data_IF_955733492996
#
_entry.id   IF_955733492996
#
_cell.length_a   1.000
_cell.length_b   1.000
_cell.length_c   1.000
_cell.angle_alpha   90.00
_cell.angle_beta   90.00
_cell.angle_gamma   90.00
#
_symmetry.space_group_name_H-M   'P 1'
#
loop_
_entity.id
_entity.type
_entity.pdbx_description
1 polymer ?
#
# COMPACT_ATOMS: atom_id res chain seq x y z
N UNK A 1 -8.52 -15.93 -2.92
CA UNK A 1 -8.69 -16.43 -1.40
C UNK A 1 -8.60 -17.97 -1.62
N UNK A 2 -10.27 -18.48 -1.75
CA UNK A 2 -10.81 -19.72 -1.73
C UNK A 2 -10.15 -20.38 -2.19
N UNK A 3 -9.27 -20.81 -3.42
CA UNK A 3 -8.55 -21.37 -4.03
C UNK A 3 -7.03 -21.47 -3.75
N UNK A 4 -6.52 -20.53 -3.07
CA UNK A 4 -5.25 -19.89 -1.94
C UNK A 4 -5.18 -20.90 -1.17
N UNK A 5 -6.77 -21.39 0.08
CA UNK A 5 -7.06 -21.78 0.80
C UNK A 5 -7.36 -22.95 0.97
N UNK A 6 -8.07 -23.15 0.10
CA UNK A 6 -8.06 -24.92 -0.84
C UNK A 6 -6.78 -25.52 -0.87
N UNK A 7 -5.16 -24.85 -1.24
CA UNK A 7 -4.21 -25.03 -1.48
C UNK A 7 -3.73 -25.62 -2.78
N UNK A 8 -4.39 -24.97 -3.61
CA UNK A 8 -4.68 -24.95 -5.12
C UNK A 8 -2.78 -24.50 -5.46
N UNK A 9 -1.63 -23.98 -4.91
CA UNK A 9 -0.46 -23.76 -4.81
C UNK A 9 0.48 -24.28 -3.78
N UNK A 10 0.08 -24.97 -2.85
CA UNK A 10 0.68 -25.89 -1.85
C UNK A 10 0.93 -24.77 -0.73
N UNK A 11 2.04 -24.52 0.03
CA UNK A 11 2.06 -23.76 0.96
C UNK A 11 2.74 -22.58 0.71
N UNK A 12 1.83 -21.48 0.80
CA UNK A 12 2.19 -20.21 0.82
C UNK A 12 3.75 -19.35 1.28
N UNK A 13 4.96 -19.21 0.65
CA UNK A 13 5.69 -18.44 1.38
C UNK A 13 6.23 -17.08 1.22
N UNK A 14 5.43 -16.54 0.22
CA UNK A 14 5.88 -15.15 0.01
C UNK A 14 4.42 -14.28 -1.37
N UNK A 15 4.21 -13.45 -0.77
CA UNK A 15 3.24 -12.21 -1.94
C UNK A 15 4.65 -11.07 -2.20
N UNK A 16 4.16 -10.78 -3.68
CA UNK A 16 4.74 -9.59 -4.15
C UNK A 16 3.87 -8.80 -4.98
N UNK A 17 3.62 -7.19 -4.20
CA UNK A 17 2.85 -6.40 -5.05
C UNK A 17 3.77 -5.79 -5.95
N UNK A 18 3.17 -5.28 -6.92
CA UNK A 18 4.24 -4.53 -8.05
C UNK A 18 3.31 -3.29 -8.53
N UNK A 19 3.90 -2.04 -7.88
CA UNK A 19 3.74 -0.78 -8.67
C UNK A 19 4.11 0.22 -9.91
N UNK A 20 4.89 -0.55 -10.74
CA UNK A 20 5.35 -0.43 -12.00
C UNK A 20 4.53 0.75 -13.23
N UNK A 21 5.16 2.39 -12.49
CA UNK A 21 3.98 2.74 -13.42
C UNK A 21 5.06 3.71 -14.08
N UNK A 22 4.60 4.44 -15.52
CA UNK A 22 5.19 5.36 -15.76
C UNK A 22 4.61 6.85 -15.33
N UNK A 23 5.52 7.79 -14.49
CA UNK A 23 5.66 8.25 -13.55
C UNK A 23 6.36 9.29 -14.14
N UNK A 24 6.06 10.29 -14.67
CA UNK A 24 6.69 11.60 -15.10
C UNK A 24 7.09 12.67 -14.33
N UNK A 25 8.25 13.32 -14.51
CA UNK A 25 8.44 14.40 -13.26
C UNK A 25 7.13 15.40 -13.04
N UNK A 26 7.04 15.91 -11.76
CA UNK A 26 5.82 17.07 -11.78
C UNK A 26 6.93 18.07 -11.85
N UNK A 27 7.88 18.31 -12.42
CA UNK A 27 8.59 19.81 -12.31
C UNK A 27 9.05 20.69 -11.10
N UNK A 28 9.09 21.48 -11.26
CA UNK A 28 9.16 22.70 -9.79
C UNK A 28 7.98 23.79 -10.22
N UNK A 29 6.97 24.24 -9.34
CA UNK A 29 5.89 24.70 -9.42
C UNK A 29 6.90 26.35 -8.49
N UNK A 30 6.44 27.74 -8.98
CA UNK A 30 6.45 28.41 -8.14
C UNK A 30 5.57 28.87 -7.02
N UNK A 31 5.55 29.45 -6.19
CA UNK A 31 4.59 30.33 -5.32
C UNK A 31 3.83 31.07 -5.68
N UNK A 32 2.99 31.27 -5.91
CA UNK A 32 1.68 31.97 -6.51
C UNK A 32 0.41 32.14 -5.69
N UNK A 33 -0.27 33.16 -5.67
CA UNK A 33 -1.51 33.41 -4.94
C UNK A 33 -2.43 32.21 -4.94
N UNK A 34 -3.20 31.83 -4.46
CA UNK A 34 -4.51 31.16 -3.83
C UNK A 34 -5.36 31.29 -4.40
N UNK A 35 -5.73 30.55 -5.58
CA UNK A 35 -6.83 31.00 -7.12
C UNK A 35 -7.91 31.16 -6.73
N UNK A 36 -8.77 32.24 -7.22
CA UNK A 36 -10.27 32.43 -6.76
C UNK A 36 -11.13 31.47 -6.47
N UNK A 37 -11.69 31.40 -5.15
CA UNK A 37 -12.29 30.61 -4.89
C UNK A 37 -12.46 29.24 -4.04
N UNK A 38 -10.56 29.36 -4.16
CA UNK A 38 -10.27 28.47 -3.14
C UNK A 38 -9.99 28.40 -1.82
N UNK A 39 -10.46 28.39 -0.83
CA UNK A 39 -10.22 28.02 0.53
C UNK A 39 -9.18 27.36 0.72
N UNK A 40 -7.57 27.66 0.64
CA UNK A 40 -6.53 27.04 0.69
C UNK A 40 -6.21 26.39 2.02
N UNK A 41 -6.60 27.67 2.96
CA UNK A 41 -6.29 27.00 4.82
C UNK A 41 -6.94 25.96 4.61
N UNK A 42 -8.33 25.76 4.34
CA UNK A 42 -9.29 24.85 4.62
C UNK A 42 -8.98 23.21 4.33
N UNK A 43 -8.19 23.68 2.81
CA UNK A 43 -7.48 22.67 2.01
C UNK A 43 -6.14 21.92 2.59
N UNK A 44 -5.48 22.48 3.12
CA UNK A 44 -4.69 22.48 4.01
C UNK A 44 -4.98 21.65 5.05
N UNK A 45 -5.69 21.69 5.73
CA UNK A 45 -6.26 20.51 6.82
C UNK A 45 -5.17 20.97 8.29
N UNK A 46 -4.93 19.86 8.60
CA UNK A 46 -4.01 19.82 10.01
C UNK A 46 -2.95 19.81 9.69
N UNK A 47 -2.22 19.58 8.07
CA UNK A 47 -0.71 19.79 7.63
C UNK A 47 0.12 21.29 8.09
N UNK A 48 1.34 21.49 8.15
CA UNK A 48 1.94 22.88 8.03
C UNK A 48 1.15 23.64 7.34
N UNK A 49 1.67 24.78 7.40
CA UNK A 49 0.93 25.78 6.51
C UNK A 49 2.30 26.23 5.89
N UNK A 50 2.14 25.77 4.28
CA UNK A 50 3.02 26.37 3.28
C UNK A 50 1.88 27.23 2.11
N UNK A 51 2.96 28.01 1.63
CA UNK A 51 2.97 28.69 0.69
C UNK A 51 1.94 28.04 -0.76
N UNK A 52 1.02 28.43 -1.18
CA UNK A 52 0.31 27.68 -2.63
C UNK A 52 1.23 27.27 -3.47
N UNK A 53 1.33 26.48 -4.15
CA UNK A 53 1.91 25.69 -5.48
C UNK A 53 1.38 24.87 -6.38
N UNK A 54 1.14 24.65 -7.40
CA UNK A 54 0.80 24.03 -8.20
C UNK A 54 1.09 22.62 -7.68
N UNK A 55 2.16 22.42 -7.64
CA UNK A 55 2.28 21.13 -7.23
C UNK A 55 2.28 20.40 -5.81
N UNK A 56 1.74 21.47 -4.77
CA UNK A 56 0.94 21.13 -3.23
C UNK A 56 -0.17 20.97 -3.67
N UNK A 57 -1.21 21.43 -5.04
CA UNK A 57 -2.64 21.50 -4.84
C UNK A 57 -3.15 20.21 -5.84
N UNK A 58 -3.90 19.96 -6.17
CA UNK A 58 -5.34 19.17 -6.66
C UNK A 58 -4.04 17.92 -7.60
N UNK A 59 -4.18 16.80 -7.24
CA UNK A 59 -3.48 15.08 -7.69
C UNK A 59 -2.33 15.86 -7.41
N UNK A 60 -1.12 16.44 -7.32
CA UNK A 60 0.23 16.05 -7.19
C UNK A 60 0.53 16.44 -5.64
N UNK A 61 -0.38 16.79 -4.91
CA UNK A 61 -0.69 16.67 -3.45
C UNK A 61 0.70 15.02 -2.74
N UNK A 62 -0.32 14.00 -3.41
CA UNK A 62 0.20 12.60 -3.18
C UNK A 62 1.81 12.80 -2.94
N UNK A 63 2.56 13.38 -3.79
CA UNK A 63 3.70 13.38 -3.81
C UNK A 63 4.48 14.22 -2.23
N UNK A 64 4.34 14.70 -1.83
CA UNK A 64 4.53 15.42 -0.62
C UNK A 64 3.85 14.65 0.62
N UNK A 65 5.32 14.90 1.21
CA UNK A 65 4.93 13.94 3.02
C UNK A 65 4.01 14.80 3.86
N UNK A 66 3.73 16.31 4.16
CA UNK A 66 2.91 16.85 4.35
C UNK A 66 1.37 16.76 4.07
N UNK A 67 1.13 15.49 2.86
CA UNK A 67 -0.23 15.84 2.61
C UNK A 67 -0.64 14.03 2.05
N UNK A 68 0.73 13.46 1.49
CA UNK A 68 0.57 11.89 0.89
C UNK A 68 1.66 10.73 1.67
N UNK A 69 2.07 10.46 0.27
CA UNK A 69 2.63 9.02 1.20
C UNK A 69 3.06 8.31 -0.60
N UNK A 70 3.07 8.89 -1.22
CA UNK A 70 3.69 8.36 -2.79
C UNK A 70 3.07 7.24 -3.27
N UNK A 71 3.63 6.32 -4.43
CA UNK A 71 2.79 5.31 -5.04
C UNK A 71 2.70 4.37 -4.02
N UNK A 72 3.57 4.13 -3.15
CA UNK A 72 2.92 3.23 -1.90
C UNK A 72 1.95 3.83 -1.18
N UNK A 73 1.59 4.50 -1.04
CA UNK A 73 -0.02 4.80 -0.28
C UNK A 73 -1.20 4.96 -1.29
N UNK A 74 -0.92 5.90 -3.07
CA UNK A 74 -1.39 5.70 -3.89
C UNK A 74 -2.43 4.73 -4.53
N UNK A 75 -1.24 3.95 -5.04
CA UNK A 75 -1.32 2.61 -6.12
C UNK A 75 -1.56 1.39 -4.53
N UNK A 76 -0.06 1.09 -3.48
CA UNK A 76 0.43 0.43 -3.01
C UNK A 76 -0.64 -0.29 -2.09
N UNK A 77 -1.58 0.61 -1.45
CA UNK A 77 -3.05 0.07 -0.64
C UNK A 77 -3.60 -1.18 -1.19
N UNK A 78 -3.84 -0.79 -2.67
CA UNK A 78 -4.80 -1.92 -3.09
C UNK A 78 -4.23 -2.99 -2.94
N UNK A 79 -2.99 -3.12 -4.04
CA UNK A 79 -2.06 -4.26 -4.12
C UNK A 79 -2.18 -4.89 -2.65
N UNK A 80 -1.24 -3.92 -1.49
CA UNK A 80 -1.14 -4.52 -0.23
C UNK A 80 -2.24 -5.01 0.11
N UNK A 81 -3.64 -4.57 -0.05
CA UNK A 81 -5.06 -5.59 0.65
C UNK A 81 -5.33 -7.09 -0.13
N UNK A 82 -4.84 -6.81 -1.30
CA UNK A 82 -5.11 -8.00 -2.27
C UNK A 82 -3.98 -9.06 -1.53
N UNK A 83 -2.77 -8.37 -1.84
CA UNK A 83 -1.92 -9.91 -0.76
C UNK A 83 -2.24 -10.39 0.63
N UNK A 84 -2.63 -9.03 1.19
CA UNK A 84 -3.14 -9.40 2.77
C UNK A 84 -4.03 -10.05 2.85
N UNK A 85 -5.12 -10.49 2.22
CA UNK A 85 -5.91 -10.76 2.14
C UNK A 85 -5.80 -12.61 0.93
N UNK A 86 -4.88 -12.47 0.57
CA UNK A 86 -4.30 -14.06 -0.43
C UNK A 86 -3.44 -14.63 0.88
N UNK A 87 -2.58 -13.81 1.44
CA UNK A 87 -1.80 -14.18 2.19
C UNK A 87 -1.96 -14.94 4.01
N UNK A 88 -3.50 -14.75 4.06
CA UNK A 88 -4.57 -14.76 5.40
C UNK A 88 -3.94 -13.93 6.56
N UNK A 89 -3.20 -12.66 6.62
CA UNK A 89 -2.33 -11.97 7.33
C UNK A 89 -3.31 -10.32 8.13
N UNK A 90 -2.65 -10.20 8.29
CA UNK A 90 -3.04 -8.40 9.03
C UNK A 90 -1.79 -7.61 9.15
N UNK A 91 -1.24 -7.48 10.48
CA UNK A 91 -0.06 -6.23 10.25
C UNK A 91 0.86 -7.16 10.47
N UNK A 92 2.15 -7.00 10.11
CA UNK A 92 3.36 -7.67 10.45
C UNK A 92 4.32 -7.60 11.40
N UNK A 93 5.19 -8.56 12.15
CA UNK A 93 5.98 -8.08 13.24
C UNK A 93 7.48 -7.52 12.91
N UNK A 94 8.15 -7.18 11.55
CA UNK A 94 9.31 -6.69 11.07
C UNK A 94 8.56 -5.97 9.71
N UNK A 95 9.30 -4.72 9.53
CA UNK A 95 8.99 -4.10 8.22
C UNK A 95 10.48 -3.49 7.69
N UNK A 96 11.18 -3.61 6.60
CA UNK A 96 12.23 -2.74 5.86
C UNK A 96 12.23 -2.73 4.76
N UNK A 97 12.30 -1.19 4.15
CA UNK A 97 12.17 -0.15 3.20
C UNK A 97 13.48 0.46 2.69
N UNK A 98 13.43 0.70 1.40
CA UNK A 98 14.58 1.07 1.04
C UNK A 98 14.30 1.65 -0.19
N UNK A 99 14.74 2.73 -1.14
CA UNK A 99 14.79 3.53 -2.13
C UNK A 99 15.33 4.93 -2.29
N UNK A 100 14.75 5.28 -3.14
CA UNK A 100 14.67 6.60 -3.33
C UNK A 100 13.88 7.62 -4.58
N UNK A 101 14.33 8.96 -4.84
CA UNK A 101 14.44 9.79 -5.56
C UNK A 101 15.21 9.96 -6.93
N UNK A 102 15.29 9.16 -7.39
CA UNK A 102 16.92 8.96 -8.63
C UNK A 102 16.63 9.36 -9.85
N UNK A 103 15.22 9.73 -10.56
CA UNK A 103 15.33 10.37 -11.75
C UNK A 103 15.42 11.45 -12.20
N UNK A 104 14.82 12.52 -11.04
CA UNK A 104 14.68 13.64 -11.71
C UNK A 104 14.61 14.53 -10.38
N UNK A 105 14.97 16.17 -10.85
CA UNK A 105 15.26 17.07 -9.77
C UNK A 105 14.22 17.93 -10.17
N UNK A 106 13.11 17.53 -9.52
CA UNK A 106 11.95 18.02 -9.25
C UNK A 106 10.82 18.72 -7.68
N UNK A 107 10.13 18.79 -7.76
CA UNK A 107 9.57 19.08 -6.24
C UNK A 107 8.91 17.79 -5.76
N UNK A 108 8.95 16.20 -6.06
CA UNK A 108 8.70 15.23 -5.47
C UNK A 108 9.39 14.89 -4.07
N UNK A 109 8.67 14.72 -3.14
CA UNK A 109 9.77 14.28 -1.73
C UNK A 109 9.68 13.12 -1.89
N UNK A 110 8.72 12.53 -2.05
CA UNK A 110 8.40 10.59 -2.07
C UNK A 110 9.16 9.82 -2.84
N UNK A 111 9.91 8.90 -2.55
CA UNK A 111 10.61 8.11 -3.70
C UNK A 111 9.85 7.70 -4.96
N UNK A 112 10.53 7.50 -5.65
CA UNK A 112 10.26 7.01 -7.71
C UNK A 112 10.33 5.76 -7.47
N UNK A 113 11.39 5.25 -6.58
CA UNK A 113 11.72 3.52 -6.40
C UNK A 113 11.98 3.76 -5.13
N UNK A 114 11.14 2.21 -4.77
CA UNK A 114 10.62 1.80 -3.30
C UNK A 114 10.95 0.19 -3.24
N UNK A 115 11.40 -0.27 -2.21
CA UNK A 115 11.08 -1.87 -1.99
C UNK A 115 10.65 -1.58 -0.25
N UNK A 116 9.37 -2.55 -0.26
CA UNK A 116 9.06 -2.89 1.27
C UNK A 116 9.00 -4.10 1.04
N UNK A 117 9.19 -4.90 2.43
CA UNK A 117 9.25 -6.23 2.66
C UNK A 117 8.71 -6.37 3.95
N UNK A 118 8.07 -6.91 4.32
CA UNK A 118 7.19 -7.34 5.25
C UNK A 118 7.47 -8.98 6.04
N UNK A 119 7.70 -8.66 7.16
CA UNK A 119 7.73 -10.25 7.63
C UNK A 119 6.35 -11.00 8.67
N UNK A 120 5.71 -11.98 8.44
CA UNK A 120 5.17 -12.75 9.28
C UNK A 120 5.07 -13.83 9.43
N UNK A 121 5.30 -13.91 11.18
CA UNK A 121 5.25 -15.42 11.74
C UNK A 121 4.12 -16.04 11.20
N UNK A 122 4.58 -17.89 11.38
CA UNK A 122 3.46 -18.21 11.26
C UNK A 122 2.12 -18.25 12.32
N UNK A 123 1.21 -18.58 11.84
CA UNK A 123 0.61 -18.84 12.70
C UNK A 123 0.27 -19.89 13.57
N UNK A 124 1.34 -20.98 13.30
CA UNK A 124 1.41 -22.05 13.99
C UNK A 124 2.76 -21.64 14.86
N UNK A 125 2.27 -22.47 16.29
CA UNK A 125 3.81 -21.82 17.20
C UNK A 125 4.54 -22.39 17.07
N UNK A 126 5.12 -23.50 16.29
CA UNK A 126 6.28 -24.10 16.39
C UNK A 126 6.57 -24.35 15.23
N UNK A 127 6.39 -23.52 14.27
CA UNK A 127 6.59 -22.99 13.01
C UNK A 127 7.14 -21.96 13.06
N UNK A 128 8.45 -22.26 12.14
CA UNK A 128 9.37 -21.10 12.16
C UNK A 128 9.22 -20.45 11.17
N UNK A 129 8.21 -20.81 9.46
CA UNK A 129 8.50 -20.71 8.97
C UNK A 129 7.16 -19.67 8.81
N UNK A 130 7.36 -18.45 8.48
CA UNK A 130 6.83 -17.03 7.88
C UNK A 130 6.65 -16.97 7.00
N UNK A 131 5.78 -15.33 6.66
CA UNK A 131 5.35 -15.35 5.15
C UNK A 131 5.84 -14.58 4.89
N UNK A 132 6.98 -14.34 3.54
CA UNK A 132 7.51 -12.76 3.58
C UNK A 132 6.53 -12.24 2.49
N UNK A 133 5.96 -10.89 2.36
CA UNK A 133 5.36 -9.91 1.61
C UNK A 133 6.47 -8.74 1.37
N UNK A 134 6.37 -8.43 0.00
CA UNK A 134 7.02 -6.95 -1.19
C UNK A 134 6.25 -7.00 -1.55
N UNK A 135 6.41 -5.37 -1.48
CA UNK A 135 6.00 -4.30 -2.38
C UNK A 135 6.90 -3.53 -3.03
N UNK A 136 6.91 -3.53 -4.53
CA UNK A 136 7.99 -2.63 -5.18
C UNK A 136 7.11 -1.41 -6.17
N UNK A 137 7.60 0.01 -5.43
CA UNK A 137 7.19 1.16 -6.80
C UNK A 137 8.43 0.93 -7.47
N UNK A 138 8.20 1.13 -8.87
CA UNK A 138 8.89 1.85 -9.84
C UNK A 138 8.52 2.58 -10.70
N UNK A 139 8.97 4.17 -10.68
CA UNK A 139 8.24 4.86 -12.22
C UNK A 139 9.50 4.63 -13.42
N UNK A 140 9.06 5.30 -14.23
CA UNK A 140 9.51 5.43 -15.58
C UNK A 140 9.88 4.17 -16.34
N UNK A 141 10.82 3.77 -16.72
CA UNK A 141 11.41 2.99 -17.47
C UNK A 141 11.52 1.51 -17.00
N UNK A 142 10.53 0.39 -17.15
CA UNK A 142 10.70 -0.62 -16.46
C UNK A 142 10.95 -2.62 -17.24
N UNK A 143 10.79 -3.44 -16.38
CA UNK A 143 10.51 -4.27 -17.16
C UNK A 143 9.24 -5.34 -16.59
N UNK A 144 8.48 -6.22 -17.62
CA UNK A 144 7.42 -6.57 -17.25
C UNK A 144 8.04 -7.80 -15.93
N UNK A 145 7.31 -8.23 -15.15
CA UNK A 145 7.77 -9.31 -14.25
C UNK A 145 6.66 -10.34 -13.75
N UNK A 146 6.86 -11.78 -13.83
CA UNK A 146 6.10 -12.69 -13.99
C UNK A 146 5.24 -12.83 -15.08
N UNK A 147 4.18 -13.32 -15.28
CA UNK A 147 3.24 -13.65 -16.05
C UNK A 147 1.89 -12.75 -15.89
N UNK A 148 1.95 -11.69 -15.43
CA UNK A 148 1.07 -10.65 -15.12
C UNK A 148 0.40 -10.30 -16.29
N UNK A 149 -1.04 -10.34 -16.75
CA UNK A 149 -1.59 -9.74 -18.28
C UNK A 149 -1.43 -8.58 -18.54
N UNK A 150 -1.35 -7.93 -17.84
CA UNK A 150 -1.51 -5.86 -18.08
C UNK A 150 -1.20 -5.94 -19.46
N UNK A 151 -1.85 -5.64 -20.34
CA UNK A 151 -1.67 -5.31 -22.09
C UNK A 151 -1.41 -3.87 -21.63
N UNK A 152 -1.08 -2.70 -20.67
CA UNK A 152 -0.89 -1.76 -20.31
C UNK A 152 0.43 -1.46 -20.51
N UNK A 153 0.83 -0.07 -20.34
CA UNK A 153 2.30 0.49 -20.36
C UNK A 153 2.67 0.32 -18.81
N UNK A 154 1.93 -0.40 -17.70
CA UNK A 154 1.80 -0.28 -16.61
C UNK A 154 2.33 -1.35 -16.28
N UNK A 155 2.64 -2.25 -14.96
CA UNK A 155 2.61 -3.15 -14.52
C UNK A 155 2.20 -3.44 -13.48
N UNK A 156 0.96 -3.46 -12.71
CA UNK A 156 0.53 -3.56 -11.37
C UNK A 156 -0.14 -4.82 -11.31
N UNK A 157 0.04 -4.71 -10.44
CA UNK A 157 -0.71 -6.53 -10.04
C UNK A 157 0.16 -7.33 -8.83
N UNK A 158 -0.21 -8.32 -8.63
CA UNK A 158 0.28 -9.13 -7.05
C UNK A 158 1.01 -10.68 -7.93
N UNK A 159 1.85 -11.30 -7.52
CA UNK A 159 1.88 -12.57 -7.44
C UNK A 159 2.46 -13.29 -6.00
N UNK A 160 1.97 -14.37 -5.89
CA UNK A 160 1.81 -15.08 -4.88
C UNK A 160 2.24 -16.39 -4.97
N UNK A 161 3.29 -16.90 -4.06
CA UNK A 161 4.12 -18.02 -4.47
C UNK A 161 3.76 -18.95 -3.49
N UNK A 162 3.62 -20.00 -4.31
CA UNK A 162 3.36 -21.25 -3.19
C UNK A 162 4.12 -22.94 -3.45
N UNK A 163 4.17 -23.34 -2.74
CA UNK A 163 5.28 -24.72 -2.88
C UNK A 163 5.09 -25.74 -4.05
N UNK A 164 3.64 -25.31 -4.67
CA UNK A 164 3.25 -26.44 -5.66
C UNK A 164 2.95 -25.00 -6.56
N UNK A 165 3.44 -24.27 -6.98
CA UNK A 165 2.47 -23.33 -8.39
C UNK A 165 3.00 -21.78 -7.71
N UNK A 166 2.90 -21.14 -8.80
CA UNK A 166 2.31 -19.63 -8.53
C UNK A 166 0.82 -18.92 -9.23
N UNK A 167 0.34 -17.99 -8.35
CA UNK A 167 -1.02 -17.04 -8.96
C UNK A 167 -0.44 -15.76 -9.25
N UNK A 168 -0.88 -15.43 -9.98
CA UNK A 168 -0.77 -13.84 -10.62
C UNK A 168 -1.97 -13.40 -10.18
N UNK A 169 -2.35 -11.74 -10.13
CA UNK A 169 -3.81 -11.04 -10.13
C UNK A 169 -3.13 -10.30 -10.33
N UNK A 170 -3.86 -9.68 -11.19
CA UNK A 170 -4.09 -8.50 -12.37
C UNK A 170 -5.49 -7.14 -12.55
N UNK A 171 -5.62 -6.90 -11.99
CA UNK A 171 -7.32 -6.16 -12.13
C UNK A 171 -7.87 -6.69 -11.48
N UNK A 172 -9.05 -7.28 -12.20
CA UNK A 172 -9.90 -8.42 -11.52
C UNK A 172 -9.92 -9.96 -11.96
N UNK A 173 -8.61 -10.36 -12.79
CA UNK A 173 -8.47 -11.65 -13.37
C UNK A 173 -7.36 -12.09 -12.07
N UNK A 174 -7.38 -14.00 -11.83
CA UNK A 174 -6.50 -14.12 -11.52
C UNK A 174 -5.99 -15.53 -12.63
N UNK A 175 -4.83 -16.05 -12.46
CA UNK A 175 -4.26 -17.06 -13.27
C UNK A 175 -3.27 -18.08 -12.34
N UNK A 176 -2.88 -18.92 -12.64
CA UNK A 176 -2.42 -19.76 -11.89
C UNK A 176 -1.61 -20.52 -12.81
N UNK A 177 -0.20 -21.17 -12.41
CA UNK A 177 0.96 -21.84 -12.82
C UNK A 177 1.19 -22.70 -11.80
N UNK A 178 1.36 -23.80 -12.53
CA UNK A 178 1.54 -25.19 -11.25
C UNK A 178 2.78 -26.18 -11.93
N UNK A 179 3.54 -26.63 -10.75
CA UNK A 179 4.59 -27.75 -10.82
C UNK A 179 5.85 -26.55 -11.63
N UNK A 180 7.47 -27.39 -11.88
CA UNK A 180 8.10 -26.91 -12.08
C UNK A 180 8.12 -26.38 -13.65
N UNK A 181 6.79 -27.16 -14.49
CA UNK A 181 6.99 -26.69 -16.16
C UNK A 181 5.58 -25.64 -16.12
N UNK A 182 5.67 -24.89 -15.23
CA UNK A 182 4.06 -24.05 -14.91
C UNK A 182 2.97 -24.31 -15.51
N UNK A 183 2.64 -25.38 -15.47
CA UNK A 183 1.47 -26.31 -16.66
C UNK A 183 0.44 -24.66 -16.16
N UNK A 184 -0.51 -24.39 -16.97
CA UNK A 184 -1.72 -23.71 -16.79
C UNK A 184 -2.85 -23.71 -15.53
N UNK A 185 -3.06 -23.35 -14.84
CA UNK A 185 -3.65 -23.98 -13.75
C UNK A 185 -5.40 -23.26 -14.10
N UNK A 186 -6.21 -23.11 -13.03
CA UNK A 186 -7.34 -22.55 -12.95
C UNK A 186 -6.94 -21.37 -12.93
N UNK A 187 -8.30 -20.41 -14.00
CA UNK A 187 -8.29 -18.81 -13.82
C UNK A 187 -9.62 -18.51 -14.17
N UNK A 188 -9.51 -17.20 -13.47
CA UNK A 188 -10.94 -16.48 -13.62
C UNK A 188 -10.33 -14.84 -13.71
N UNK A 189 -11.53 -13.98 -14.37
CA UNK A 189 -12.27 -12.99 -14.08
C UNK A 189 -13.26 -12.43 -13.45
N UNK A 190 -12.95 -11.91 -12.23
CA UNK A 190 -13.74 -11.24 -11.12
C UNK A 190 -14.89 -10.30 -11.64
N UNK A 191 -16.16 -10.43 -11.61
CA UNK A 191 -17.44 -9.89 -11.29
C UNK A 191 -17.91 -9.15 -10.20
N UNK A 192 -18.19 -7.47 -10.35
CA UNK A 192 -18.45 -6.61 -9.25
C UNK A 192 -18.07 -5.37 -8.96
N UNK A 193 -18.82 -4.68 -8.34
CA UNK A 193 -18.75 -3.85 -8.04
C UNK A 193 -19.02 -3.39 -6.73
N UNK A 194 -17.41 -2.16 -6.23
CA UNK A 194 -17.77 -1.67 -4.76
C UNK A 194 -18.78 -0.98 -4.39
N UNK A 195 -19.24 -0.26 -5.50
CA UNK A 195 -20.51 0.77 -5.17
C UNK A 195 -21.41 -0.06 -5.04
N UNK A 196 -21.96 -0.89 -5.52
CA UNK A 196 -23.31 -1.47 -5.79
C UNK A 196 -23.37 -2.25 -4.23
N UNK A 197 -22.02 -2.63 -3.82
CA UNK A 197 -22.08 -3.68 -2.53
C UNK A 197 -22.05 -2.53 -1.30
N UNK A 198 -21.72 -1.24 -1.33
CA UNK A 198 -22.17 -0.14 -0.55
C UNK A 198 -23.30 0.37 -0.52
N UNK A 199 -24.23 0.56 -1.79
CA UNK A 199 -25.58 0.80 -1.89
C UNK A 199 -26.19 0.02 -1.41
N UNK A 200 -26.15 -1.48 -1.48
CA UNK A 200 -26.48 -2.52 -1.01
C UNK A 200 -26.54 -2.27 0.62
N UNK A 201 -24.98 -2.23 1.26
CA UNK A 201 -25.30 -2.38 2.63
C UNK A 201 -26.19 -1.47 3.50
N UNK A 202 -26.08 -0.39 2.76
CA UNK A 202 -26.60 1.08 3.05
C UNK A 202 -28.22 0.88 3.13
N UNK A 203 -28.74 0.24 2.06
CA UNK A 203 -30.44 -0.02 2.03
C UNK A 203 -30.17 -1.65 2.90
N UNK A 204 -29.81 -2.23 3.40
CA UNK A 204 -30.27 -3.76 3.82
C UNK A 204 -29.91 -2.80 5.56
N UNK A 205 -28.41 -2.20 5.95
CA UNK A 205 -28.58 -1.58 7.11
C UNK A 205 -27.84 -3.02 8.16
N UNK A 206 -27.14 -4.31 6.90
CA UNK A 206 -26.59 -5.40 7.25
C UNK A 206 -24.93 -4.88 7.02
N UNK A 207 -24.23 -5.04 7.79
CA UNK A 207 -22.66 -5.02 8.32
C UNK A 207 -21.74 -5.86 7.81
N UNK A 208 -22.74 -7.24 7.91
CA UNK A 208 -22.06 -8.57 7.50
C UNK A 208 -21.96 -8.56 6.14
N UNK A 209 -23.18 -7.76 5.43
CA UNK A 209 -22.64 -8.10 3.70
C UNK A 209 -21.53 -7.16 3.23
N UNK A 210 -20.99 -6.51 3.96
CA UNK A 210 -19.86 -5.50 3.34
C UNK A 210 -18.65 -6.36 3.25
N UNK A 211 -18.20 -6.00 1.66
CA UNK A 211 -17.05 -6.82 1.28
C UNK A 211 -15.78 -6.40 2.05
N UNK A 212 -15.71 -5.40 2.48
CA UNK A 212 -14.31 -4.51 2.64
C UNK A 212 -14.96 -4.03 4.03
N UNK A 213 -14.28 -4.34 5.04
CA UNK A 213 -14.92 -3.45 6.44
C UNK A 213 -13.94 -2.38 6.39
N UNK A 214 -14.33 -1.70 7.29
CA UNK A 214 -12.91 -0.41 8.09
C UNK A 214 -11.83 -0.78 8.53
N UNK A 215 -11.65 -2.13 9.67
CA UNK A 215 -10.70 -2.84 9.26
C UNK A 215 -9.44 -3.56 8.54
N UNK A 216 -10.48 -3.60 7.19
CA UNK A 216 -9.24 -4.19 6.50
C UNK A 216 -8.79 -2.95 5.59
N UNK A 217 -9.56 -1.72 5.88
CA UNK A 217 -8.90 -0.82 5.36
C UNK A 217 -7.91 0.11 6.43
N UNK A 218 -7.86 -0.34 7.42
CA UNK A 218 -7.07 0.38 8.76
C UNK A 218 -5.52 -0.74 8.16
N UNK A 219 -6.05 -2.00 8.27
CA UNK A 219 -4.75 -2.87 8.18
C UNK A 219 -3.62 -2.56 6.98
N UNK A 220 -4.64 -2.76 5.76
CA UNK A 220 -3.83 -1.91 4.07
C UNK A 220 -3.49 -0.44 4.12
N UNK A 221 -3.68 0.10 5.28
CA UNK A 221 -3.61 1.71 5.03
C UNK A 221 -2.12 1.62 6.14
N UNK A 222 -2.25 0.61 7.14
CA UNK A 222 -0.92 0.78 7.74
C UNK A 222 0.35 0.08 7.41
N UNK A 223 0.32 -0.71 6.19
CA UNK A 223 1.31 -1.43 5.57
C UNK A 223 2.19 -0.28 4.77
N UNK A 224 1.35 0.65 4.04
CA UNK A 224 1.85 1.88 3.32
C UNK A 224 2.42 3.03 4.30
N UNK A 225 1.35 3.26 5.11
CA UNK A 225 2.52 4.15 6.53
C UNK A 225 3.92 3.46 7.13
N UNK A 226 4.11 1.69 7.30
CA UNK A 226 5.12 1.32 7.59
C UNK A 226 6.19 1.04 6.65
N UNK A 227 5.72 0.81 5.62
CA UNK A 227 6.66 1.13 4.56
C UNK A 227 7.75 2.62 4.62
N UNK A 228 7.21 3.46 4.28
CA UNK A 228 7.42 4.75 4.49
C UNK A 228 8.03 5.17 5.59
N UNK A 229 7.64 5.03 6.58
CA UNK A 229 8.63 5.09 7.81
C UNK A 229 9.76 4.40 8.19
N UNK A 230 9.58 3.23 7.88
CA UNK A 230 11.26 2.43 7.70
C UNK A 230 12.05 2.98 6.55
N UNK A 231 11.09 3.37 5.78
CA UNK A 231 12.23 3.80 4.12
C UNK A 231 12.48 5.42 4.83
N UNK A 232 11.77 6.28 5.36
CA UNK A 232 12.19 7.87 6.18
C UNK A 232 13.86 7.64 6.96
N UNK A 233 13.59 6.74 8.04
CA UNK A 233 14.43 5.97 9.03
C UNK A 233 15.33 5.75 8.35
N UNK A 234 15.38 4.89 7.63
CA UNK A 234 16.58 4.25 6.95
C UNK A 234 17.21 2.98 7.59
N UNK A 235 15.79 2.13 7.86
CA UNK A 235 16.13 1.15 9.00
C UNK A 235 15.07 0.25 9.20
N UNK A 236 15.00 -1.24 9.25
CA UNK A 236 14.30 -2.21 9.98
C UNK A 236 13.78 -2.10 11.31
N UNK A 237 12.14 -2.01 11.32
CA UNK A 237 11.76 -2.20 12.47
C UNK A 237 10.64 -2.95 12.52
N UNK A 238 11.28 -3.16 13.94
CA UNK A 238 9.95 -4.50 14.72
C UNK A 238 9.03 -3.67 15.23
N UNK A 239 7.69 -4.57 15.32
CA UNK A 239 6.19 -4.13 15.30
C UNK A 239 5.30 -4.69 16.45
N UNK A 240 4.81 -4.25 17.05
CA UNK A 240 3.58 -5.10 17.50
C UNK A 240 2.56 -4.90 17.24
N UNK A 241 2.30 -6.01 16.58
CA UNK A 241 0.36 -5.89 15.95
C UNK A 241 -0.80 -5.78 16.79
N UNK A 242 -0.82 -6.21 17.71
CA UNK A 242 -1.53 -6.33 19.10
C UNK A 242 -1.93 -4.78 19.57
N UNK A 243 -0.61 -4.18 19.92
CA UNK A 243 -0.49 -2.69 20.47
C UNK A 243 -0.71 -1.82 19.37
N UNK A 244 0.30 -2.36 17.98
CA UNK A 244 0.02 -1.10 17.34
C UNK A 244 0.95 -0.10 17.29
N UNK A 245 2.30 -0.78 17.95
CA UNK A 245 3.55 0.33 18.10
C UNK A 245 4.68 -0.34 18.02
N UNK A 246 5.68 0.41 17.52
CA UNK A 246 7.21 -0.13 17.17
C UNK A 246 7.95 -0.49 18.49
N UNK A 247 8.53 -1.51 18.27
CA UNK A 247 8.90 -1.85 19.72
C UNK A 247 10.37 -1.44 20.10
N UNK A 248 10.23 -0.43 20.92
CA UNK A 248 11.39 0.02 21.64
C UNK A 248 12.10 1.20 20.52
N UNK A 249 11.15 1.56 19.71
CA UNK A 249 11.40 3.11 18.77
C UNK A 249 10.81 4.10 18.88
N UNK A 250 11.04 5.12 19.39
CA UNK A 250 10.07 6.45 20.43
C UNK A 250 10.34 6.88 18.87
N UNK A 251 11.09 7.12 18.01
CA UNK A 251 11.27 8.16 16.56
C UNK A 251 10.30 7.26 15.92
N UNK A 252 9.86 6.20 15.76
CA UNK A 252 9.36 5.49 14.76
C UNK A 252 8.08 5.58 15.32
N UNK A 253 7.51 4.95 16.13
CA UNK A 253 6.44 5.56 17.35
C UNK A 253 5.81 7.02 16.99
N UNK A 254 6.22 8.20 16.87
CA UNK A 254 6.62 9.53 16.42
C UNK A 254 5.59 9.48 15.12
N UNK A 255 5.68 8.45 13.90
CA UNK A 255 5.30 8.66 12.73
C UNK A 255 4.05 7.86 12.87
N UNK A 256 3.16 7.31 13.46
CA UNK A 256 2.09 6.68 13.97
C UNK A 256 1.19 7.74 14.05
N UNK A 257 1.57 8.95 13.95
CA UNK A 257 0.57 10.50 14.25
C UNK A 257 1.24 11.18 13.56
N UNK A 258 0.32 12.56 13.16
CA UNK A 258 0.81 13.89 12.99
C UNK A 258 0.80 15.34 13.76
N UNK A 259 1.86 15.68 13.96
CA UNK A 259 1.45 17.04 15.18
C UNK A 259 0.42 18.20 13.77
N UNK A 260 -0.60 17.66 14.43
CA UNK A 260 -1.61 19.02 13.68
C UNK A 260 -1.46 20.55 14.29
N UNK A 261 -1.67 21.29 12.97
CA UNK A 261 -1.37 22.84 13.46
C UNK A 261 -2.81 22.84 14.66
N UNK A 262 -2.81 23.94 14.91
CA UNK A 262 -3.96 24.80 15.72
C UNK A 262 -4.97 25.14 14.35
N UNK A 263 -6.21 25.33 14.51
CA UNK A 263 -6.85 24.96 15.65
C UNK A 263 -7.59 23.24 15.57
N UNK A 264 -6.80 22.66 14.54
CA UNK A 264 -6.79 21.10 14.32
C UNK A 264 -6.88 20.41 15.71
N UNK A 265 -7.48 19.61 15.75
CA UNK A 265 -7.65 18.71 16.89
C UNK A 265 -8.16 17.03 16.41
N UNK A 266 -7.76 15.88 16.68
CA UNK A 266 -8.03 14.68 16.99
C UNK A 266 -8.69 14.52 18.49
N UNK A 267 -10.40 14.21 18.41
CA UNK A 267 -10.76 14.57 19.82
C UNK A 267 -10.40 12.93 20.55
N UNK A 268 -10.15 13.00 21.58
CA UNK A 268 -9.24 12.02 22.37
C UNK A 268 -8.02 11.16 22.56
N UNK A 269 -7.43 11.75 21.52
CA UNK A 269 -5.93 10.99 21.91
C UNK A 269 -5.02 12.65 22.79
N UNK A 270 -4.12 12.16 23.39
CA UNK A 270 -3.31 12.98 23.95
C UNK A 270 -1.63 13.50 22.79
N UNK A 271 -1.67 14.58 22.68
CA UNK A 271 -0.87 14.22 21.79
C UNK A 271 0.20 14.17 22.13
N UNK A 272 1.00 12.86 21.26
CA UNK A 272 2.14 11.96 22.00
C UNK A 272 3.70 13.39 21.67
#
# INVERSE_FOLDING_TARGET
VQQLRDGLIGDIYMGKGLCYKWRDTIGHAPEEPVPEGVHYDLWMGPAPVKPFTKNRFHYNWHWQWDYGNGDVGNTGVHQMDILRMALDVDLPVRVSSMGGHFMFEDDQETPNTQLASFWYPSKEPKNDKGILMVFEVRHWITNFEGDLASPSKNNIGNIIYGSEGYMTIDGNSYRTFLGREREPGPSATGEGSPFQNFIECVRSRKRENLLCDVAEGHYSSALCHMANTAYRLRRTLEFDPVKEEYIGDAEANQMLSRVYRKPYVVPGGEAV
#
